data_IF_159736510588
#
_entry.id   IF_159736510588
#
_cell.length_a   1.000
_cell.length_b   1.000
_cell.length_c   1.000
_cell.angle_alpha   90.00
_cell.angle_beta   90.00
_cell.angle_gamma   90.00
#
_symmetry.space_group_name_H-M   'P 1'
#
loop_
_entity.id
_entity.type
_entity.pdbx_description
1 polymer ?
#
# COMPACT_ATOMS: atom_id res chain seq x y z
N UNK A 1 6.59 21.20 4.55
CA UNK A 1 5.50 21.24 5.26
C UNK A 1 4.95 19.40 5.23
N UNK A 2 4.38 18.72 5.96
CA UNK A 2 3.98 17.60 6.43
C UNK A 2 2.58 17.63 6.04
N UNK A 3 2.04 16.21 4.67
CA UNK A 3 0.87 16.55 4.40
C UNK A 3 0.07 14.92 5.08
N UNK A 4 -0.54 14.90 5.30
CA UNK A 4 -1.91 13.89 5.76
C UNK A 4 -2.54 13.54 4.60
N UNK A 5 -2.52 12.31 3.98
CA UNK A 5 -3.66 12.29 2.72
C UNK A 5 -4.85 11.12 3.49
N UNK A 6 -5.80 11.67 3.26
CA UNK A 6 -7.06 10.69 4.18
C UNK A 6 -6.75 9.28 3.59
N UNK A 7 -7.41 8.40 4.27
CA UNK A 7 -7.54 6.85 3.81
C UNK A 7 -8.12 6.78 2.26
N UNK A 8 -9.04 7.20 1.81
CA UNK A 8 -9.37 7.11 0.34
C UNK A 8 -8.36 7.48 -0.26
N UNK A 9 -7.66 8.85 -0.43
CA UNK A 9 -6.65 9.32 -0.90
C UNK A 9 -5.29 8.47 -0.66
N UNK A 10 -5.18 8.31 0.43
CA UNK A 10 -4.04 6.92 0.53
C UNK A 10 -4.36 5.55 -0.30
N UNK A 11 -5.63 4.97 -0.17
CA UNK A 11 -5.95 3.72 -0.83
C UNK A 11 -6.13 4.06 -2.51
N UNK A 12 -6.41 5.49 -2.95
CA UNK A 12 -6.66 5.22 -4.53
C UNK A 12 -4.57 5.41 -4.69
N UNK A 13 -3.71 5.93 -4.01
CA UNK A 13 -2.28 6.14 -4.24
C UNK A 13 -1.79 4.82 -4.63
N UNK A 14 -2.34 3.64 -3.52
CA UNK A 14 -1.60 2.46 -3.19
C UNK A 14 -2.05 1.58 -4.51
N UNK A 15 -3.25 1.69 -4.53
CA UNK A 15 -4.06 1.00 -5.78
C UNK A 15 -3.76 1.32 -7.35
N UNK A 16 -2.84 2.33 -7.26
CA UNK A 16 -2.33 2.84 -8.57
C UNK A 16 -1.21 2.40 -8.72
N UNK A 17 -0.46 1.82 -8.18
CA UNK A 17 0.81 0.85 -7.92
C UNK A 17 0.09 -0.61 -8.21
N UNK A 18 0.44 -1.21 -9.65
CA UNK A 18 0.19 -2.63 -9.97
C UNK A 18 0.95 -3.32 -9.59
N UNK A 19 0.89 -4.09 -8.31
CA UNK A 19 1.75 -4.75 -7.80
C UNK A 19 1.32 -6.09 -7.37
N UNK A 20 0.92 -6.65 -8.62
CA UNK A 20 1.03 -7.57 -8.78
C UNK A 20 1.94 -8.91 -8.21
N UNK A 21 1.50 -9.98 -7.58
CA UNK A 21 1.94 -10.55 -6.95
C UNK A 21 3.42 -11.22 -7.50
N UNK A 22 3.41 -11.26 -8.88
CA UNK A 22 4.82 -11.70 -9.71
C UNK A 22 5.70 -10.55 -10.41
N UNK A 23 5.21 -9.43 -9.61
CA UNK A 23 5.77 -8.08 -10.48
C UNK A 23 6.96 -7.53 -9.43
N UNK A 24 7.61 -7.10 -9.30
CA UNK A 24 8.20 -5.72 -8.62
C UNK A 24 7.09 -5.17 -7.68
N UNK A 25 7.35 -4.69 -6.33
CA UNK A 25 7.08 -4.11 -5.73
C UNK A 25 7.32 -2.32 -5.23
N UNK A 26 8.94 -2.25 -5.23
CA UNK A 26 9.64 -1.04 -5.73
C UNK A 26 8.81 0.11 -5.23
N UNK A 27 8.31 0.50 -6.57
CA UNK A 27 8.00 1.56 -6.71
C UNK A 27 6.47 1.74 -5.72
N UNK A 28 6.21 1.16 -5.25
CA UNK A 28 4.96 1.33 -4.00
C UNK A 28 6.07 1.48 -2.96
N UNK A 29 7.33 0.54 -2.65
CA UNK A 29 8.00 0.72 -1.27
C UNK A 29 8.37 2.23 -1.54
N UNK A 30 9.13 2.57 -2.58
CA UNK A 30 9.19 4.12 -2.22
C UNK A 30 8.46 4.77 -2.16
N UNK A 31 7.31 5.04 -2.61
CA UNK A 31 6.22 5.71 -2.09
C UNK A 31 5.79 5.84 -0.93
N UNK A 32 5.73 4.64 -0.34
CA UNK A 32 5.32 4.39 1.46
C UNK A 32 6.55 4.86 2.22
N UNK A 33 7.69 4.70 1.66
CA UNK A 33 8.69 5.25 2.61
C UNK A 33 8.95 6.86 2.52
N UNK A 34 8.34 6.74 1.30
CA UNK A 34 8.97 9.02 1.26
C UNK A 34 7.80 9.10 2.00
N UNK A 35 6.15 8.80 2.21
CA UNK A 35 5.38 9.36 2.58
C UNK A 35 5.83 9.07 4.34
N UNK A 36 6.02 8.07 4.34
CA UNK A 36 6.48 7.86 6.44
C UNK A 36 7.33 9.33 6.81
N UNK A 37 8.57 8.93 5.45
CA UNK A 37 9.50 9.56 6.41
C UNK A 37 8.87 11.20 5.93
N UNK A 38 8.50 11.90 5.35
CA UNK A 38 8.10 13.04 5.30
C UNK A 38 6.90 13.55 6.59
N UNK A 39 6.25 12.20 7.21
CA UNK A 39 5.28 12.40 8.21
C UNK A 39 6.52 11.96 9.67
N UNK A 40 7.68 12.18 9.21
CA UNK A 40 8.52 12.11 10.72
C UNK A 40 8.74 10.48 11.13
N UNK A 41 8.25 9.37 10.17
CA UNK A 41 8.76 8.11 10.50
C UNK A 41 10.28 7.40 9.53
N UNK A 42 10.54 6.93 10.21
CA UNK A 42 11.61 6.17 9.83
C UNK A 42 11.07 4.70 9.50
N UNK A 43 11.04 4.67 8.02
CA UNK A 43 10.84 2.66 7.73
C UNK A 43 12.08 1.97 7.34
N UNK A 44 12.32 0.46 7.86
CA UNK A 44 13.25 -0.22 7.28
C UNK A 44 13.16 -0.90 6.52
N UNK A 45 13.64 -1.15 5.47
CA UNK A 45 13.45 -2.49 4.29
C UNK A 45 14.17 -3.56 4.77
N UNK A 46 13.42 -4.36 3.95
CA UNK A 46 14.09 -6.16 4.20
C UNK A 46 13.91 -6.13 2.55
N UNK A 47 14.77 -6.75 1.89
CA UNK A 47 14.67 -7.27 0.65
C UNK A 47 14.39 -8.69 0.29
N UNK A 48 14.28 -8.54 -0.21
CA UNK A 48 13.70 -10.54 -1.39
C UNK A 48 15.19 -10.99 -1.87
N UNK A 49 15.88 -12.04 -2.20
CA UNK A 49 16.61 -12.65 -2.92
C UNK A 49 17.17 -11.67 -3.69
N UNK A 50 15.86 -11.75 -4.61
CA UNK A 50 16.32 -10.96 -6.21
C UNK A 50 16.39 -9.55 -6.31
N UNK A 51 16.02 -8.81 -5.05
CA UNK A 51 16.49 -7.60 -4.70
C UNK A 51 15.23 -6.70 -5.56
N UNK A 52 14.08 -7.01 -6.33
CA UNK A 52 12.93 -6.72 -7.01
C UNK A 52 11.97 -6.63 -6.01
N UNK A 53 11.82 -7.11 -4.67
CA UNK A 53 10.99 -6.65 -3.67
C UNK A 53 11.46 -6.63 -2.66
N UNK A 54 10.88 -5.98 -1.41
CA UNK A 54 10.93 -5.17 -0.27
C UNK A 54 9.80 -5.03 0.49
N UNK A 55 10.09 -5.67 1.84
CA UNK A 55 8.75 -5.32 2.60
C UNK A 55 9.49 -4.23 3.80
N UNK A 56 8.59 -3.08 4.10
CA UNK A 56 8.85 -2.28 4.84
C UNK A 56 7.81 -2.38 6.14
N UNK A 57 8.76 -1.81 7.35
CA UNK A 57 9.10 -2.17 8.38
C UNK A 57 9.01 -0.53 9.28
N UNK A 58 8.24 -0.13 10.21
CA UNK A 58 8.50 1.16 10.70
C UNK A 58 7.94 1.26 12.38
N UNK A 59 8.37 1.54 13.51
CA UNK A 59 7.54 1.91 14.30
C UNK A 59 7.00 3.10 14.65
N UNK A 60 6.02 3.98 15.24
CA UNK A 60 5.33 4.62 15.69
C UNK A 60 5.25 4.76 17.14
N UNK A 61 5.61 5.75 17.82
CA UNK A 61 5.66 6.03 19.21
C UNK A 61 6.51 5.74 19.55
N UNK A 62 6.40 5.54 21.07
CA UNK A 62 7.34 5.11 22.14
C UNK A 62 7.80 4.24 22.17
N UNK A 63 9.39 4.04 22.29
CA UNK A 63 9.89 2.56 22.43
C UNK A 63 10.15 1.95 23.49
N UNK A 64 8.75 1.50 23.95
CA UNK A 64 8.78 0.65 25.15
C UNK A 64 8.44 -0.86 25.01
N UNK A 65 8.05 -1.71 25.97
CA UNK A 65 7.45 -2.65 25.93
C UNK A 65 5.93 -2.35 25.79
N UNK A 66 5.57 -3.88 25.21
CA UNK A 66 4.42 -3.65 24.34
C UNK A 66 3.97 -2.97 23.33
N UNK A 67 2.84 -2.85 22.85
CA UNK A 67 2.22 -2.51 22.02
C UNK A 67 1.65 -3.47 20.65
N UNK A 68 0.74 -2.90 19.32
CA UNK A 68 0.47 -3.64 18.39
C UNK A 68 0.86 -3.27 17.00
N UNK A 69 0.99 -4.68 16.66
CA UNK A 69 1.50 -4.89 15.17
C UNK A 69 0.54 -4.75 13.83
N UNK A 70 0.78 -3.83 13.46
CA UNK A 70 -0.43 -4.25 12.24
C UNK A 70 0.34 -4.62 11.12
N UNK A 71 0.42 -5.50 10.24
CA UNK A 71 0.39 -6.30 9.11
C UNK A 71 -0.49 -6.28 8.03
N UNK A 72 0.10 -5.77 6.47
CA UNK A 72 -0.70 -6.05 5.73
C UNK A 72 0.00 -6.32 4.58
N UNK A 73 -0.20 -6.77 3.32
CA UNK A 73 0.33 -6.96 2.06
C UNK A 73 -0.32 -6.11 1.09
N UNK A 74 0.87 -5.81 0.01
CA UNK A 74 0.62 -4.89 -1.10
C UNK A 74 0.35 -5.46 -2.30
N UNK A 75 0.92 -6.91 -2.20
CA UNK A 75 0.86 -7.46 -3.26
C UNK A 75 -0.76 -7.92 -3.97
N UNK A 76 -1.09 -7.91 -5.03
CA UNK A 76 -2.58 -8.07 -5.00
C UNK A 76 -2.47 -9.15 -6.71
N UNK A 77 -4.02 -10.34 -6.59
CA UNK A 77 -3.57 -10.89 -7.48
C UNK A 77 -4.02 -10.76 -8.84
N UNK A 78 -3.73 -11.06 -10.34
CA UNK A 78 -3.54 -10.20 -11.65
C UNK A 78 -5.07 -10.39 -11.76
N UNK A 79 -5.01 -9.52 -13.00
CA UNK A 79 -6.42 -9.23 -13.53
C UNK A 79 -6.75 -9.28 -14.85
N UNK A 80 -5.49 -10.34 -15.25
CA UNK A 80 -5.61 -10.93 -16.41
C UNK A 80 -6.64 -11.65 -16.60
N UNK A 81 -7.40 -11.51 -18.05
CA UNK A 81 -8.78 -12.35 -18.39
C UNK A 81 -10.61 -11.69 -17.52
N UNK A 82 -10.05 -11.25 -16.64
CA UNK A 82 -11.01 -10.92 -15.94
C UNK A 82 -11.75 -9.46 -16.41
N UNK A 83 -13.64 -9.80 -16.75
CA UNK A 83 -13.72 -8.77 -16.79
C UNK A 83 -14.06 -7.62 -16.16
N UNK A 84 -13.45 -6.40 -16.33
CA UNK A 84 -13.46 -5.17 -15.67
C UNK A 84 -14.04 -4.05 -16.20
N UNK A 85 -14.93 -3.49 -15.76
CA UNK A 85 -16.14 -2.17 -16.40
C UNK A 85 -15.24 -1.24 -16.29
N UNK A 86 -14.35 -1.29 -15.78
CA UNK A 86 -12.55 0.20 -15.08
C UNK A 86 -11.80 -0.06 -15.24
N UNK A 87 -10.66 0.49 -15.32
CA UNK A 87 -10.01 0.07 -15.04
C UNK A 87 -9.02 -0.07 -13.55
N UNK A 88 -8.53 -1.43 -13.57
CA UNK A 88 -8.11 -2.08 -12.18
C UNK A 88 -7.49 -1.08 -11.12
N UNK A 89 -6.41 -0.92 -11.79
CA UNK A 89 -5.77 0.06 -10.68
C UNK A 89 -5.66 1.52 -10.45
N UNK A 90 -6.76 1.83 -10.92
CA UNK A 90 -7.47 3.69 -10.56
C UNK A 90 -8.89 3.33 -9.52
N UNK A 91 -8.75 3.47 -8.68
CA UNK A 91 -9.79 3.56 -7.75
C UNK A 91 -10.84 4.43 -7.97
N UNK A 92 -12.34 3.67 -8.55
CA UNK A 92 -13.67 4.24 -8.87
C UNK A 92 -14.26 4.19 -7.53
N UNK A 93 -15.11 5.20 -7.68
CA UNK A 93 -16.55 5.50 -6.85
C UNK A 93 -17.90 5.38 -7.28
N UNK A 94 -18.65 4.34 -7.38
CA UNK A 94 -19.53 4.20 -8.24
C UNK A 94 -20.42 3.64 -7.19
N UNK A 95 -22.01 4.15 -7.22
CA UNK A 95 -23.04 3.87 -5.60
C UNK A 95 -22.53 3.48 -4.65
N UNK A 96 -21.97 4.56 -4.24
CA UNK A 96 -21.13 4.42 -2.54
C UNK A 96 -20.36 3.50 -2.49
N UNK A 97 -20.03 2.47 -3.58
CA UNK A 97 -18.87 1.62 -3.38
C UNK A 97 -17.53 2.07 -3.80
N UNK A 98 -16.12 1.73 -3.42
CA UNK A 98 -14.92 1.71 -3.99
C UNK A 98 -14.54 0.67 -5.20
N UNK A 99 -14.12 0.75 -6.10
CA UNK A 99 -13.63 -0.56 -7.25
C UNK A 99 -12.35 -0.52 -7.11
N UNK A 100 -12.04 -1.40 -7.25
CA UNK A 100 -10.73 -1.19 -7.66
C UNK A 100 -9.56 -2.54 -7.28
N UNK A 101 -8.26 -2.84 -7.96
CA UNK A 101 -7.74 -4.08 -7.73
C UNK A 101 -7.05 -3.95 -6.10
N UNK A 102 -7.37 -4.55 -4.98
CA UNK A 102 -6.83 -4.39 -3.94
C UNK A 102 -7.44 -3.60 -3.08
N UNK A 103 -8.77 -2.82 -3.31
CA UNK A 103 -9.18 -1.91 -2.51
C UNK A 103 -9.96 -2.89 -1.40
N UNK A 104 -10.22 -3.64 -1.21
CA UNK A 104 -10.65 -4.89 -0.43
C UNK A 104 -8.99 -5.83 -0.03
N UNK A 105 -8.81 -6.36 -0.59
CA UNK A 105 -7.52 -7.47 -0.34
C UNK A 105 -6.17 -6.53 -0.96
N UNK A 106 -5.16 -6.07 -0.01
CA UNK A 106 -5.70 -5.40 0.98
C UNK A 106 -5.47 -3.71 1.47
N UNK A 107 -5.37 -3.51 0.04
CA UNK A 107 -4.59 -1.90 -0.38
C UNK A 107 -5.30 -0.81 0.88
N UNK A 108 -6.86 -1.23 0.94
CA UNK A 108 -7.70 -0.64 1.97
C UNK A 108 -7.76 -0.84 3.29
N UNK A 109 -7.37 -1.16 3.54
CA UNK A 109 -6.78 -1.69 5.19
C UNK A 109 -5.01 -1.33 4.73
N UNK A 110 -4.23 -1.30 4.00
CA UNK A 110 -2.82 -0.89 4.34
C UNK A 110 -2.97 0.93 4.96
N UNK A 111 -4.12 1.63 3.84
CA UNK A 111 -4.49 2.62 3.97
C UNK A 111 -4.29 2.85 5.12
N UNK A 112 -5.60 2.36 5.50
CA UNK A 112 -6.26 2.62 7.14
C UNK A 112 -4.63 2.78 8.22
N UNK A 113 -4.34 1.68 7.90
CA UNK A 113 -3.04 1.32 9.36
C UNK A 113 -2.44 2.46 9.09
#
# INVERSE_FOLDING_TARGET
MTQRLSPVELMTQLVSFPTVSRDSNLPLVDWVEDYLRENGITAHRHYDETGEKAALFAHVGPEVEGGVVLSGHTDVVPVDGQPWTSDPFTVEERDGKYFGRGCVDMKGFDALA
#
